data_IF_994211930372
#
_entry.id   IF_994211930372
#
_cell.length_a   1.000
_cell.length_b   1.000
_cell.length_c   1.000
_cell.angle_alpha   90.00
_cell.angle_beta   90.00
_cell.angle_gamma   90.00
#
_symmetry.space_group_name_H-M   'P 1'
#
loop_
_entity.id
_entity.type
_entity.pdbx_description
1 polymer ?
#
# COMPACT_ATOMS: atom_id res chain seq x y z
N UNK A 1 -7.44 -31.20 12.90
CA UNK A 1 -7.38 -29.76 13.49
C UNK A 1 -6.47 -28.62 12.50
N UNK A 2 -7.11 -28.18 11.99
CA UNK A 2 -6.14 -26.62 11.52
C UNK A 2 -5.90 -26.15 12.36
N UNK A 3 -4.33 -26.08 12.89
CA UNK A 3 -3.57 -24.93 13.36
C UNK A 3 -3.53 -23.79 12.53
N UNK A 4 -4.24 -22.87 12.65
CA UNK A 4 -3.85 -21.32 12.27
C UNK A 4 -3.13 -20.88 12.92
N UNK A 5 -1.73 -20.96 12.84
CA UNK A 5 -0.69 -20.32 13.57
C UNK A 5 -0.85 -19.30 12.99
N UNK A 6 -1.12 -18.00 14.17
CA UNK A 6 -0.54 -16.55 13.11
C UNK A 6 0.97 -16.51 13.36
N UNK A 7 1.97 -16.11 12.64
CA UNK A 7 3.05 -15.84 12.62
C UNK A 7 3.66 -14.41 12.68
N UNK A 8 4.32 -13.71 13.11
CA UNK A 8 4.60 -12.46 13.26
C UNK A 8 5.69 -12.12 11.88
N UNK A 9 5.20 -11.16 11.01
CA UNK A 9 5.67 -11.17 9.80
C UNK A 9 5.95 -9.43 9.70
N UNK A 10 7.13 -9.00 9.13
CA UNK A 10 7.51 -7.17 8.99
C UNK A 10 6.90 -7.44 7.45
N UNK A 11 6.10 -6.06 7.33
CA UNK A 11 5.97 -6.03 5.67
C UNK A 11 7.00 -4.41 5.53
N UNK A 12 7.87 -4.54 4.76
CA UNK A 12 8.31 -3.29 3.80
C UNK A 12 7.48 -2.65 3.03
N UNK A 13 6.31 -1.72 2.80
CA UNK A 13 5.78 -1.41 2.00
C UNK A 13 6.23 -0.51 1.15
N UNK A 14 7.47 0.06 1.18
CA UNK A 14 8.24 0.99 0.50
C UNK A 14 9.18 -0.33 -0.85
N UNK A 15 9.55 -1.31 -0.14
CA UNK A 15 10.31 -2.14 -0.75
C UNK A 15 9.88 -3.46 -1.13
N UNK A 16 8.51 -3.35 -0.74
CA UNK A 16 7.15 -4.25 -1.88
C UNK A 16 7.23 -5.84 -1.27
N UNK A 17 8.20 -6.09 0.30
CA UNK A 17 8.46 -7.41 0.38
C UNK A 17 8.46 -7.48 1.98
N UNK A 18 8.16 -8.82 2.35
CA UNK A 18 7.45 -9.48 3.19
C UNK A 18 8.75 -10.18 3.91
N UNK A 19 9.27 -9.90 5.14
CA UNK A 19 10.45 -10.73 6.35
C UNK A 19 9.66 -11.20 7.23
N UNK A 20 10.72 -12.21 7.55
CA UNK A 20 10.19 -12.84 9.23
C UNK A 20 11.07 -12.60 10.22
N UNK A 21 11.99 -10.98 9.91
CA UNK A 21 12.84 -10.75 10.69
C UNK A 21 12.64 -9.30 10.82
N UNK A 22 12.85 -8.26 11.82
CA UNK A 22 12.96 -7.06 11.98
C UNK A 22 14.29 -6.28 10.57
N UNK A 23 14.12 -5.42 10.09
CA UNK A 23 14.88 -4.53 9.46
C UNK A 23 15.00 -3.41 10.13
N UNK A 24 16.25 -2.66 9.42
CA UNK A 24 15.72 -1.10 10.14
C UNK A 24 15.45 -0.16 9.51
N UNK A 25 14.76 -0.53 8.63
CA UNK A 25 13.94 0.41 7.89
C UNK A 25 12.43 0.25 8.35
N UNK A 26 11.57 1.34 7.73
CA UNK A 26 10.10 1.38 7.73
C UNK A 26 9.23 0.26 7.29
N UNK A 27 9.19 -0.79 8.71
CA UNK A 27 7.85 -1.86 8.43
C UNK A 27 6.84 -2.08 9.21
N UNK A 28 5.71 -2.01 8.99
CA UNK A 28 4.88 -2.55 9.41
C UNK A 28 4.39 -3.89 10.08
N UNK A 29 4.23 -4.32 11.27
CA UNK A 29 4.30 -5.58 12.01
C UNK A 29 2.70 -6.19 12.17
N UNK A 30 2.75 -7.54 11.23
CA UNK A 30 1.61 -8.40 11.14
C UNK A 30 1.57 -9.51 11.90
N UNK A 31 0.71 -9.93 12.35
CA UNK A 31 0.04 -11.19 12.42
C UNK A 31 -0.64 -12.10 11.96
N UNK A 32 -0.37 -12.75 10.75
CA UNK A 32 -1.15 -13.85 9.83
C UNK A 32 -0.87 -15.29 9.34
N UNK A 33 -2.05 -15.42 9.00
CA UNK A 33 -1.68 -17.10 9.04
C UNK A 33 -0.80 -17.10 7.39
N UNK A 34 -0.84 -18.91 7.09
CA UNK A 34 -0.53 -18.73 5.72
C UNK A 34 -0.94 -18.28 4.37
N UNK A 35 -2.41 -18.41 4.70
CA UNK A 35 -3.40 -17.91 3.84
C UNK A 35 -3.18 -16.65 4.00
N UNK A 36 -3.27 -15.90 4.82
CA UNK A 36 -3.47 -14.32 4.99
C UNK A 36 -2.38 -13.47 4.34
N UNK A 37 -0.95 -14.52 4.91
CA UNK A 37 0.26 -13.81 4.05
C UNK A 37 0.29 -13.71 2.75
N UNK A 38 0.25 -15.18 2.07
CA UNK A 38 -0.18 -15.58 0.82
C UNK A 38 -1.35 -14.50 -0.27
N UNK A 39 -2.43 -14.28 0.65
CA UNK A 39 -3.15 -12.86 -0.15
C UNK A 39 -2.39 -12.03 0.10
N UNK A 40 -2.10 -11.12 1.25
CA UNK A 40 -1.36 -10.17 1.13
C UNK A 40 0.03 -9.86 0.37
N UNK A 41 1.02 -10.71 -0.05
CA UNK A 41 1.87 -11.17 -0.89
C UNK A 41 1.40 -10.64 -2.17
N UNK A 42 0.30 -11.59 -2.50
CA UNK A 42 -0.71 -11.14 -4.06
C UNK A 42 -0.73 -9.81 -4.28
N UNK A 43 -0.95 -9.51 -3.50
CA UNK A 43 -1.76 -8.15 -3.92
C UNK A 43 -0.23 -7.03 -3.52
N UNK A 44 0.84 -6.94 -2.79
CA UNK A 44 1.94 -6.58 -2.64
C UNK A 44 2.88 -6.82 -4.42
N UNK A 45 2.65 -8.01 -5.08
CA UNK A 45 3.35 -8.60 -6.12
C UNK A 45 2.11 -7.72 -7.29
N UNK A 46 0.61 -7.67 -7.34
CA UNK A 46 -0.23 -7.06 -8.42
C UNK A 46 0.31 -5.70 -8.26
N UNK A 47 0.44 -4.34 -7.40
CA UNK A 47 0.75 -3.68 -7.26
C UNK A 47 2.51 -3.14 -8.08
N UNK A 48 3.52 -4.25 -8.28
CA UNK A 48 4.56 -3.92 -8.49
C UNK A 48 4.45 -4.21 -10.35
N UNK A 49 3.49 -5.19 -10.79
CA UNK A 49 3.82 -5.78 -12.18
C UNK A 49 2.99 -4.37 -12.31
N UNK A 50 2.29 -3.75 -12.11
CA UNK A 50 1.51 -1.96 -12.84
C UNK A 50 2.17 -1.21 -12.98
N UNK A 51 3.62 -1.05 -11.76
CA UNK A 51 4.76 -0.36 -11.84
C UNK A 51 5.54 -0.41 -13.10
N UNK A 52 5.93 -2.02 -13.10
CA UNK A 52 6.82 -2.35 -14.81
C UNK A 52 6.34 -2.12 -15.58
N UNK A 53 5.20 -2.41 -15.52
CA UNK A 53 4.15 -1.62 -17.22
C UNK A 53 4.33 -0.86 -17.29
N UNK A 54 4.15 0.07 -16.28
CA UNK A 54 4.02 1.45 -16.66
C UNK A 54 5.35 2.21 -16.82
N UNK A 55 6.63 1.94 -15.94
CA UNK A 55 7.81 1.97 -16.55
C UNK A 55 8.45 1.64 -17.60
N UNK A 56 7.93 0.52 -18.35
CA UNK A 56 8.34 0.46 -19.79
C UNK A 56 7.34 1.62 -20.83
N UNK A 57 6.67 2.02 -20.59
CA UNK A 57 5.57 3.53 -21.14
C UNK A 57 6.21 4.14 -21.66
N UNK A 58 7.69 4.60 -21.66
CA UNK A 58 7.52 6.20 -21.90
C UNK A 58 9.13 6.60 -21.44
N UNK A 59 9.99 6.99 -22.55
CA UNK A 59 10.97 8.19 -21.89
C UNK A 59 10.33 9.06 -23.32
N UNK A 60 9.55 10.44 -22.16
CA UNK A 60 9.27 11.84 -22.68
C UNK A 60 9.33 12.97 -21.66
N UNK A 61 9.84 13.77 -21.86
CA UNK A 61 10.02 15.11 -21.04
C UNK A 61 8.96 15.65 -21.51
N UNK A 62 8.26 16.22 -19.94
CA UNK A 62 7.76 17.52 -19.82
C UNK A 62 6.88 18.21 -20.41
N UNK A 63 5.51 17.57 -20.45
CA UNK A 63 4.34 18.92 -20.94
C UNK A 63 3.02 18.12 -20.54
N UNK A 64 2.40 18.70 -19.38
CA UNK A 64 1.42 19.50 -19.17
C UNK A 64 0.19 17.95 -18.87
N UNK A 65 -0.24 18.46 -17.58
CA UNK A 65 -1.85 18.21 -17.15
C UNK A 65 -2.43 17.07 -17.39
N UNK A 66 -2.30 15.78 -18.01
CA UNK A 66 -2.55 14.65 -18.16
C UNK A 66 -2.46 13.87 -17.01
N UNK A 67 -2.23 14.77 -15.81
CA UNK A 67 -1.57 13.81 -14.49
C UNK A 67 -2.76 13.50 -13.21
N UNK A 68 -3.61 12.46 -13.55
CA UNK A 68 -4.70 12.58 -12.24
C UNK A 68 -4.88 10.86 -12.98
N UNK A 69 -4.75 9.92 -13.63
CA UNK A 69 -5.16 8.35 -14.07
C UNK A 69 -4.02 7.54 -13.27
N UNK A 70 -2.49 7.82 -13.67
CA UNK A 70 -1.12 7.22 -13.18
C UNK A 70 -1.21 7.47 -11.71
N UNK A 71 -1.41 8.25 -11.40
CA UNK A 71 -1.39 9.54 -10.48
C UNK A 71 -2.42 8.45 -8.66
N UNK A 72 -3.24 8.35 -9.65
CA UNK A 72 -4.45 7.57 -8.78
C UNK A 72 -4.06 6.39 -8.70
N UNK A 73 -4.17 5.36 -9.97
CA UNK A 73 -3.78 3.87 -10.09
C UNK A 73 -2.38 3.86 -8.63
N UNK A 74 -1.43 4.48 -8.90
CA UNK A 74 -0.58 4.21 -7.98
C UNK A 74 -1.13 4.33 -6.46
N UNK A 75 -1.59 5.25 -5.96
CA UNK A 75 -1.95 5.90 -5.12
C UNK A 75 -3.78 4.92 -4.56
N UNK A 76 -4.01 4.37 -5.55
CA UNK A 76 -5.35 3.35 -5.10
C UNK A 76 -4.84 1.68 -4.85
N UNK A 77 -3.14 1.40 -5.27
CA UNK A 77 -2.79 0.28 -4.88
C UNK A 77 -1.86 0.10 -4.06
N UNK A 78 -0.85 1.49 -3.40
CA UNK A 78 -1.20 1.77 -1.94
C UNK A 78 -1.86 1.28 -1.12
N UNK A 79 -3.19 2.43 -1.28
CA UNK A 79 -4.07 2.08 -0.27
C UNK A 79 -4.65 0.76 -0.34
N UNK A 80 -4.77 -0.30 -1.35
CA UNK A 80 -5.11 -1.56 -1.46
C UNK A 80 -4.40 -2.42 -0.32
N UNK A 81 -2.73 -2.14 -0.78
CA UNK A 81 -1.56 -2.68 0.06
C UNK A 81 -1.82 -2.03 2.15
N UNK A 82 -2.03 -1.14 1.97
CA UNK A 82 -2.58 -0.79 3.43
C UNK A 82 -3.50 -0.97 4.51
N UNK A 83 -4.81 -1.57 3.10
CA UNK A 83 -5.71 -1.74 3.79
C UNK A 83 -5.75 -3.64 4.44
N UNK A 84 -5.15 -4.42 3.71
CA UNK A 84 -4.66 -5.77 3.19
C UNK A 84 -3.72 -5.77 5.30
N UNK A 85 -2.68 -4.84 5.04
CA UNK A 85 -1.66 -5.06 6.54
C UNK A 85 -2.30 -4.23 7.32
N UNK A 86 -3.73 -3.23 7.29
CA UNK A 86 -4.60 -3.36 8.33
C UNK A 86 -5.46 -4.36 8.84
N UNK A 87 -5.98 -5.18 8.07
CA UNK A 87 -6.47 -6.14 8.21
C UNK A 87 -5.86 -7.39 9.39
N UNK A 88 -4.80 -7.36 9.05
CA UNK A 88 -3.49 -8.75 9.64
C UNK A 88 -2.28 -8.07 10.57
N UNK A 89 -2.77 -6.68 10.29
CA UNK A 89 -1.54 -6.04 11.61
C UNK A 89 -1.89 -5.53 12.84
N UNK A 90 -0.47 -5.94 13.52
CA UNK A 90 -0.64 -5.59 14.97
C UNK A 90 -1.38 -4.64 15.56
N UNK A 91 -1.88 -4.34 16.48
CA UNK A 91 -2.86 -3.27 16.96
C UNK A 91 -1.62 -1.78 17.04
N UNK A 92 -0.28 -1.76 16.93
CA UNK A 92 0.75 -1.07 16.75
C UNK A 92 0.27 -0.47 15.33
N UNK A 93 0.53 -1.38 14.70
CA UNK A 93 0.40 -1.02 13.11
C UNK A 93 -0.37 -0.45 12.39
N UNK A 94 -2.00 -0.91 13.11
CA UNK A 94 -3.03 -0.38 12.95
C UNK A 94 -3.34 1.08 13.46
N UNK A 95 -2.38 1.49 14.54
CA UNK A 95 -2.51 2.83 15.24
C UNK A 95 -1.91 3.76 13.99
N UNK A 96 -0.84 2.93 13.78
CA UNK A 96 0.41 3.55 12.88
C UNK A 96 -0.44 4.21 11.64
N UNK A 97 -0.85 3.13 11.16
CA UNK A 97 -1.78 3.32 9.61
C UNK A 97 -2.92 4.30 9.87
N UNK A 98 -3.46 4.50 10.78
CA UNK A 98 -4.58 5.30 11.28
C UNK A 98 -4.40 6.89 11.22
N UNK A 99 -3.00 6.67 12.05
CA UNK A 99 -2.69 8.47 12.38
C UNK A 99 -1.71 8.94 10.86
N UNK A 100 -1.60 7.66 9.92
CA UNK A 100 -1.63 8.39 8.40
C UNK A 100 -2.41 9.11 7.94
N UNK A 101 -3.94 8.55 8.13
CA UNK A 101 -5.03 9.49 7.07
C UNK A 101 -5.16 9.08 5.78
N UNK A 102 -4.18 8.29 5.76
CA UNK A 102 -4.25 6.89 4.17
C UNK A 102 -5.79 6.30 4.02
N UNK A 103 -6.12 5.73 5.02
CA UNK A 103 -7.37 5.35 5.23
C UNK A 103 -9.09 6.15 4.86
N UNK A 104 -8.73 7.61 5.55
CA UNK A 104 -9.48 8.20 4.96
C UNK A 104 -9.70 8.96 3.80
N UNK A 105 -8.49 9.11 3.24
CA UNK A 105 -8.82 9.84 1.85
C UNK A 105 -9.79 8.35 0.63
N UNK A 106 -9.90 7.42 1.40
CA UNK A 106 -11.07 6.29 0.91
C UNK A 106 -12.50 6.79 1.43
N UNK A 107 -12.91 7.41 2.52
CA UNK A 107 -13.99 8.37 2.97
C UNK A 107 -14.65 9.28 2.22
N UNK A 108 -13.76 9.73 1.31
CA UNK A 108 -13.13 11.07 0.52
C UNK A 108 -13.31 11.08 -0.74
N UNK A 109 -13.52 9.99 -1.10
CA UNK A 109 -13.90 10.11 -2.89
C UNK A 109 -15.08 10.99 -4.00
N UNK A 110 -15.39 11.84 -2.48
CA UNK A 110 -16.07 12.59 -2.92
C UNK A 110 -15.18 14.25 -3.00
N UNK A 111 -13.70 13.81 -2.95
CA UNK A 111 -12.54 15.19 -3.08
C UNK A 111 -13.34 15.51 -4.49
N UNK A 112 -14.38 16.74 -4.69
CA UNK A 112 -14.27 17.45 -4.98
C UNK A 112 -12.50 18.76 -4.53
N UNK A 113 -11.40 18.43 -5.06
CA UNK A 113 -10.18 19.22 -5.25
C UNK A 113 -11.22 21.30 -5.55
N UNK A 114 -11.32 21.71 -4.24
CA UNK A 114 -10.54 23.51 -4.74
C UNK A 114 -8.78 23.36 -5.06
N UNK A 115 -8.90 23.21 -6.47
CA UNK A 115 -7.23 23.60 -7.34
C UNK A 115 -6.50 23.98 -5.88
N UNK A 116 -5.53 23.93 -5.49
CA UNK A 116 -4.58 25.33 -4.97
C UNK A 116 -4.68 26.50 -5.89
N UNK A 117 -5.66 27.04 -6.10
CA UNK A 117 -5.33 28.11 -6.31
C UNK A 117 -5.50 29.56 -5.12
N UNK A 118 -4.46 30.62 -5.06
CA UNK A 118 -4.30 31.49 -4.23
C UNK A 118 -3.12 31.33 -3.35
N UNK A 119 -1.76 31.51 -3.65
CA UNK A 119 -1.18 32.95 -3.28
C UNK A 119 0.10 33.09 -4.33
#
# INVERSE_FOLDING_TARGET
MIVNDKQRYYVSVSGGAIETEPSKSEQLTIEATAEELAELQAILEQGQREDETTALRTPIPYKSADHDEAQNQFTEQLIDVYRAVYRVGTQETRTHIRGMNILEELKDTDYNHPGYEDK
#
